data_IF_584409078531
#
_entry.id   IF_584409078531
#
_cell.length_a   1.000
_cell.length_b   1.000
_cell.length_c   1.000
_cell.angle_alpha   90.00
_cell.angle_beta   90.00
_cell.angle_gamma   90.00
#
_symmetry.space_group_name_H-M   'P 1'
#
loop_
_entity.id
_entity.type
_entity.pdbx_description
1 polymer ?
#
# COMPACT_ATOMS: atom_id res chain seq x y z
N UNK A 1 -4.12 -12.56 -6.48
CA UNK A 1 -3.12 -11.86 -7.65
C UNK A 1 -1.93 -12.61 -7.00
N UNK A 2 -0.80 -12.22 -7.66
CA UNK A 2 0.55 -12.44 -7.60
C UNK A 2 1.16 -11.03 -7.01
N UNK A 3 2.36 -10.67 -6.49
CA UNK A 3 3.36 -9.74 -6.58
C UNK A 3 3.60 -9.33 -8.42
N UNK A 4 4.23 -9.44 -9.31
CA UNK A 4 4.28 -9.11 -10.41
C UNK A 4 2.73 -8.33 -10.92
N UNK A 5 1.61 -9.20 -10.98
CA UNK A 5 0.66 -8.36 -11.13
C UNK A 5 -0.43 -7.54 -10.55
N UNK A 6 0.22 -7.16 -8.93
CA UNK A 6 -0.14 -6.36 -8.56
C UNK A 6 0.98 -4.78 -8.98
N UNK A 7 2.56 -5.24 -9.33
CA UNK A 7 3.31 -4.34 -9.50
C UNK A 7 3.73 -3.79 -10.21
N UNK A 8 2.80 -4.99 -11.61
CA UNK A 8 3.28 -4.82 -13.43
C UNK A 8 3.66 -4.11 -14.31
N UNK A 9 2.98 -2.36 -13.76
CA UNK A 9 3.24 -1.36 -14.25
C UNK A 9 4.86 -0.81 -13.98
N UNK A 10 4.60 -0.69 -12.15
CA UNK A 10 6.13 -0.18 -12.06
C UNK A 10 6.93 -0.72 -12.28
N UNK A 11 7.52 -2.06 -12.46
CA UNK A 11 8.09 -2.93 -13.09
C UNK A 11 8.35 -3.33 -14.62
N UNK A 12 7.63 -3.43 -15.50
CA UNK A 12 7.21 -3.08 -16.87
C UNK A 12 8.07 -1.92 -17.27
N UNK A 13 8.04 -0.79 -16.67
CA UNK A 13 8.20 0.17 -17.01
C UNK A 13 9.70 0.86 -16.66
N UNK A 14 10.38 -0.62 -16.31
CA UNK A 14 11.99 -0.56 -15.89
C UNK A 14 12.00 -1.74 -17.15
N UNK A 15 11.66 -3.23 -16.85
CA UNK A 15 12.11 -4.01 -17.79
C UNK A 15 12.08 -3.90 -19.00
N UNK A 16 10.94 -2.93 -19.32
CA UNK A 16 11.08 -2.42 -20.86
C UNK A 16 12.26 -1.93 -21.48
N UNK A 17 13.10 -1.44 -21.01
CA UNK A 17 14.20 -0.98 -21.42
C UNK A 17 15.18 -1.26 -20.90
N UNK A 18 15.30 -2.93 -20.50
CA UNK A 18 16.42 -3.81 -20.20
C UNK A 18 17.23 -3.72 -18.90
N UNK A 19 15.92 -2.52 -17.95
CA UNK A 19 16.87 -2.30 -16.56
C UNK A 19 16.36 -3.16 -15.53
N UNK A 20 17.24 -3.66 -14.78
CA UNK A 20 17.00 -4.60 -13.67
C UNK A 20 16.37 -3.56 -12.77
N UNK A 21 16.02 -4.09 -11.99
CA UNK A 21 15.36 -3.19 -10.76
C UNK A 21 15.43 -3.98 -9.57
N UNK A 22 15.00 -2.87 -8.73
CA UNK A 22 15.24 -3.05 -6.90
C UNK A 22 14.20 -2.64 -6.22
N UNK A 23 14.03 -2.83 -5.14
CA UNK A 23 12.68 -2.38 -4.68
C UNK A 23 13.73 -1.71 -3.28
N UNK A 24 13.34 -0.73 -3.02
CA UNK A 24 13.79 0.29 -2.15
C UNK A 24 13.01 -0.28 -0.54
N UNK A 25 13.54 -0.78 0.61
CA UNK A 25 12.55 -1.24 1.98
C UNK A 25 12.37 0.08 2.83
N UNK A 26 12.77 1.39 2.33
CA UNK A 26 12.92 2.73 3.05
C UNK A 26 11.97 3.17 2.36
N UNK A 27 11.83 3.33 0.78
CA UNK A 27 10.95 4.21 0.29
C UNK A 27 9.51 3.47 -0.44
N UNK A 28 9.75 2.22 0.13
CA UNK A 28 8.80 0.90 -0.30
C UNK A 28 8.57 1.34 -2.41
N UNK A 29 9.43 1.24 -2.67
CA UNK A 29 9.11 1.66 -4.14
C UNK A 29 10.23 1.08 -5.00
N UNK A 30 9.96 0.25 -6.46
CA UNK A 30 11.14 0.23 -7.28
C UNK A 30 11.43 1.36 -7.86
N UNK A 31 12.67 0.97 -8.28
CA UNK A 31 13.81 1.83 -8.93
C UNK A 31 14.65 1.24 -9.35
N UNK A 32 15.17 1.33 -10.78
CA UNK A 32 16.56 0.84 -11.25
C UNK A 32 17.86 0.20 -9.88
N UNK A 33 18.42 -0.74 -10.68
CA UNK A 33 19.24 -1.72 -9.50
C UNK A 33 20.66 -0.92 -9.19
N UNK A 34 20.78 0.51 -10.24
CA UNK A 34 22.55 0.74 -9.32
C UNK A 34 21.86 2.02 -8.99
N UNK A 35 20.44 2.47 -8.52
CA UNK A 35 20.12 4.05 -7.70
C UNK A 35 20.03 3.30 -6.32
N UNK A 36 19.89 2.21 -5.84
CA UNK A 36 19.72 1.92 -4.94
C UNK A 36 21.01 0.46 -4.45
N UNK A 37 21.15 1.04 -2.82
CA UNK A 37 22.27 0.15 -2.24
C UNK A 37 21.94 -1.46 -1.83
N UNK A 38 22.91 -2.45 -2.27
CA UNK A 38 22.38 -4.16 -1.80
C UNK A 38 21.77 -4.11 -0.68
N UNK A 39 22.25 -3.62 0.16
CA UNK A 39 21.59 -3.17 1.85
C UNK A 39 20.16 -2.99 1.47
N UNK A 40 20.05 -1.55 1.20
CA UNK A 40 18.64 -0.99 1.21
C UNK A 40 17.60 -1.78 0.06
N UNK A 41 18.37 -2.98 -0.70
CA UNK A 41 16.88 -4.09 -1.18
C UNK A 41 16.56 -4.85 -0.48
N UNK A 42 15.36 -4.73 -0.81
CA UNK A 42 13.77 -6.67 -0.34
C UNK A 42 15.26 -7.61 -0.98
N UNK A 43 15.90 -7.69 -1.63
CA UNK A 43 16.20 -8.99 -2.81
C UNK A 43 17.68 -9.02 -2.26
N UNK A 44 18.32 -8.51 -1.24
CA UNK A 44 19.74 -8.64 -0.82
C UNK A 44 19.89 -9.69 -0.25
N UNK A 45 19.86 -10.83 -1.27
CA UNK A 45 20.27 -12.30 -0.79
C UNK A 45 22.30 -12.24 -1.67
N UNK A 46 23.44 -12.90 -0.93
CA UNK A 46 24.84 -12.72 -0.93
C UNK A 46 24.65 -13.84 -2.31
N UNK A 47 24.53 -12.92 -3.62
CA UNK A 47 24.90 -13.13 -4.50
C UNK A 47 23.62 -13.84 -5.99
N UNK A 48 22.57 -13.68 -5.64
CA UNK A 48 21.51 -13.87 -6.38
C UNK A 48 20.17 -13.29 -6.51
N UNK A 49 20.08 -12.39 -6.71
CA UNK A 49 18.89 -11.42 -6.73
C UNK A 49 18.27 -11.90 -7.51
N UNK A 50 18.47 -12.85 -8.54
CA UNK A 50 17.36 -13.04 -9.51
C UNK A 50 16.40 -13.73 -9.32
N UNK A 51 16.76 -14.94 -8.65
CA UNK A 51 16.01 -15.78 -7.85
C UNK A 51 15.12 -15.66 -6.82
N UNK A 52 15.54 -14.34 -6.29
CA UNK A 52 14.82 -13.81 -5.44
C UNK A 52 13.55 -13.11 -5.74
N UNK A 53 13.93 -12.29 -7.07
CA UNK A 53 12.72 -11.70 -7.25
C UNK A 53 11.76 -12.39 -8.20
N UNK A 54 12.40 -13.36 -8.49
CA UNK A 54 11.42 -14.58 -9.46
C UNK A 54 10.55 -15.25 -8.41
N UNK A 55 10.39 -15.15 -7.10
CA UNK A 55 10.47 -16.35 -6.05
C UNK A 55 9.29 -15.08 -5.25
N UNK A 56 9.88 -13.81 -5.30
CA UNK A 56 8.77 -13.04 -5.02
C UNK A 56 7.79 -12.66 -5.56
N UNK A 57 8.12 -12.65 -7.23
CA UNK A 57 6.90 -12.08 -8.75
C UNK A 57 5.81 -13.21 -8.15
N UNK A 58 6.44 -14.05 -8.22
CA UNK A 58 5.08 -15.09 -8.47
C UNK A 58 4.70 -15.68 -7.33
N UNK A 59 4.93 -14.87 -5.73
CA UNK A 59 4.42 -15.66 -4.61
C UNK A 59 3.06 -14.66 -4.81
N UNK A 60 2.00 -15.55 -3.76
CA UNK A 60 1.23 -14.20 -3.44
C UNK A 60 0.88 -12.71 -2.96
N UNK A 61 0.14 -12.11 -3.19
CA UNK A 61 0.47 -10.64 -3.22
C UNK A 61 -0.92 -10.80 -1.46
N UNK A 62 -0.10 -10.62 -0.39
CA UNK A 62 -1.20 -9.73 0.58
C UNK A 62 -0.80 -8.39 0.42
N UNK A 63 -1.85 -8.04 0.64
CA UNK A 63 -1.63 -6.07 1.19
C UNK A 63 -0.83 -5.68 2.58
N UNK A 64 -0.17 -5.10 2.72
CA UNK A 64 0.46 -4.40 3.95
C UNK A 64 -0.33 -4.29 5.01
N UNK A 65 -0.49 -4.59 6.47
CA UNK A 65 -1.38 -3.96 7.28
C UNK A 65 -0.80 -2.96 7.68
N UNK A 66 -2.11 -2.38 7.65
CA UNK A 66 -2.05 -0.89 7.94
C UNK A 66 -2.12 -0.56 9.34
N UNK A 67 -1.18 -0.01 10.39
CA UNK A 67 -0.80 0.53 11.18
C UNK A 67 -2.25 1.48 11.76
N UNK A 68 -3.28 1.09 11.76
CA UNK A 68 -4.36 2.29 12.02
C UNK A 68 -4.07 3.36 13.41
N UNK A 69 -3.48 3.08 14.33
CA UNK A 69 -3.05 3.78 15.30
C UNK A 69 -2.35 4.83 14.93
N UNK A 70 -1.61 4.86 13.95
CA UNK A 70 -0.78 5.86 13.02
C UNK A 70 -1.28 6.70 11.99
N UNK A 71 -2.92 6.61 11.52
CA UNK A 71 -2.96 7.13 10.47
C UNK A 71 -3.51 8.64 11.07
N UNK A 72 -3.07 9.55 10.37
CA UNK A 72 -3.62 10.86 10.69
C UNK A 72 -4.78 11.21 10.10
N UNK A 73 -5.68 11.52 11.73
CA UNK A 73 -7.09 12.27 10.95
C UNK A 73 -7.14 13.42 9.81
N UNK A 74 -8.32 12.56 9.05
CA UNK A 74 -9.09 13.19 8.08
C UNK A 74 -8.01 12.54 7.13
N UNK A 75 -7.26 11.47 7.10
CA UNK A 75 -6.78 10.79 5.75
C UNK A 75 -7.50 10.61 4.95
N UNK A 76 -7.66 10.79 3.42
CA UNK A 76 -8.83 10.38 2.91
C UNK A 76 -8.62 8.45 2.91
N UNK A 77 -9.66 7.55 2.67
CA UNK A 77 -9.56 6.41 2.82
C UNK A 77 -10.73 5.51 2.02
N UNK A 78 -10.75 4.49 2.10
CA UNK A 78 -11.58 3.75 1.40
C UNK A 78 -11.92 2.96 2.49
N UNK A 79 -13.49 2.54 2.80
CA UNK A 79 -14.51 1.82 3.96
C UNK A 79 -15.06 0.92 3.34
N UNK A 80 -15.19 -0.46 3.74
CA UNK A 80 -16.46 -1.02 3.49
C UNK A 80 -17.02 -1.84 4.53
N UNK A 81 -18.32 -2.02 4.10
CA UNK A 81 -19.07 -3.56 5.82
C UNK A 81 -18.76 -4.71 5.00
N UNK A 82 -18.29 -5.01 3.49
CA UNK A 82 -18.71 -6.61 3.13
C UNK A 82 -17.58 -6.69 2.20
N UNK A 83 -16.57 -5.78 2.28
CA UNK A 83 -15.16 -5.96 1.42
C UNK A 83 -15.67 -5.67 0.20
N UNK A 84 -16.64 -5.47 -0.68
CA UNK A 84 -17.23 -5.85 -2.15
C UNK A 84 -17.53 -4.36 -2.09
N UNK A 85 -18.63 -3.35 -1.66
CA UNK A 85 -18.54 -1.91 -1.52
C UNK A 85 -17.72 -1.17 -1.21
N UNK A 86 -17.56 -0.54 -1.66
CA UNK A 86 -16.28 0.66 -1.50
C UNK A 86 -16.95 2.05 -1.37
N UNK A 87 -16.34 2.71 0.20
CA UNK A 87 -16.77 4.00 0.25
C UNK A 87 -15.91 5.20 0.14
N UNK A 88 -15.56 6.22 -0.24
CA UNK A 88 -14.56 7.17 0.10
C UNK A 88 -15.23 7.82 1.41
N UNK A 89 -13.94 8.26 2.25
CA UNK A 89 -14.23 8.68 3.41
C UNK A 89 -12.85 9.24 4.06
N UNK A 90 -13.11 9.89 5.05
CA UNK A 90 -11.95 10.79 6.02
C UNK A 90 -11.60 9.85 7.01
N UNK A 91 -10.89 9.51 7.37
CA UNK A 91 -10.06 8.39 8.95
C UNK A 91 -10.48 9.48 10.27
N UNK A 92 -10.89 9.03 11.09
CA UNK A 92 -11.50 9.76 12.72
C UNK A 92 -10.33 9.43 13.76
N UNK A 93 -10.63 7.81 13.62
CA UNK A 93 -9.91 7.42 14.61
C UNK A 93 -10.07 5.68 14.90
N UNK A 94 -8.94 5.24 15.19
CA UNK A 94 -8.61 3.88 15.48
C UNK A 94 -9.09 3.34 16.82
N UNK A 95 -10.07 2.69 17.71
CA UNK A 95 -10.42 2.30 18.89
C UNK A 95 -10.94 0.60 18.89
N UNK A 96 -10.86 -0.01 19.91
CA UNK A 96 -10.99 -1.60 20.20
C UNK A 96 -11.20 -2.04 18.52
N UNK A 97 -9.98 -2.15 17.76
CA UNK A 97 -9.97 -2.90 16.49
C UNK A 97 -10.64 -2.33 14.89
N UNK A 98 -11.46 -1.07 16.01
CA UNK A 98 -12.43 -0.54 14.37
C UNK A 98 -11.78 0.74 13.61
N UNK A 99 -11.77 0.76 13.00
CA UNK A 99 -11.65 1.83 12.44
C UNK A 99 -13.22 3.09 12.13
N UNK A 100 -12.72 4.14 12.88
CA UNK A 100 -13.61 5.05 12.38
C UNK A 100 -13.74 5.94 11.24
N UNK A 101 -14.78 6.75 10.90
CA UNK A 101 -14.89 7.90 10.18
C UNK A 101 -15.85 8.72 10.04
N UNK A 102 -15.67 9.44 9.38
CA UNK A 102 -16.36 10.95 9.34
C UNK A 102 -17.47 10.79 8.59
N UNK A 103 -19.02 11.08 9.27
CA UNK A 103 -20.10 10.24 8.43
C UNK A 103 -20.34 11.43 6.97
N UNK A 104 -21.17 10.77 5.85
CA UNK A 104 -21.20 11.45 4.59
C UNK A 104 -20.06 11.98 3.80
N UNK A 105 -18.50 11.50 3.95
CA UNK A 105 -17.51 11.98 3.54
C UNK A 105 -16.57 13.24 3.96
N UNK A 106 -17.26 13.44 5.17
CA UNK A 106 -16.75 15.34 6.06
C UNK A 106 -15.99 14.82 6.36
N UNK A 107 -15.29 15.91 7.29
CA UNK A 107 -13.77 15.62 7.87
C UNK A 107 -14.35 16.24 9.37
N UNK A 108 -13.45 16.34 10.12
CA UNK A 108 -13.07 16.73 11.56
C UNK A 108 -13.48 18.32 11.51
N UNK A 109 -13.22 19.53 10.35
CA UNK A 109 -13.83 20.38 10.47
C UNK A 109 -15.13 21.14 10.01
N UNK A 110 -16.24 19.94 9.58
CA UNK A 110 -17.53 20.15 9.08
C UNK A 110 -18.51 19.32 9.76
N UNK A 111 -18.00 18.39 10.95
CA UNK A 111 -18.95 17.26 11.84
C UNK A 111 -18.30 16.97 12.55
N UNK A 112 -18.93 16.51 13.93
CA UNK A 112 -18.37 15.78 14.66
C UNK A 112 -18.97 14.35 15.23
N UNK A 113 -19.57 13.53 14.14
CA UNK A 113 -20.11 12.51 14.26
C UNK A 113 -19.38 11.74 13.26
N UNK A 114 -19.49 9.82 13.20
CA UNK A 114 -18.50 9.33 13.12
C UNK A 114 -19.22 7.98 13.44
N UNK A 115 -18.97 6.96 11.99
CA UNK A 115 -19.58 5.86 11.94
C UNK A 115 -17.97 4.92 11.89
N UNK A 116 -18.78 3.55 12.20
CA UNK A 116 -17.26 2.55 12.63
C UNK A 116 -17.63 1.33 11.29
N UNK A 117 -16.71 0.96 11.17
CA UNK A 117 -16.66 -0.08 9.80
C UNK A 117 -15.37 -1.11 9.80
N UNK A 118 -15.45 -2.35 9.14
CA UNK A 118 -14.92 -3.58 9.18
C UNK A 118 -13.90 -3.23 8.81
N UNK A 119 -13.65 -3.02 7.39
CA UNK A 119 -12.74 -2.97 6.41
C UNK A 119 -12.23 -1.48 6.02
N UNK A 120 -11.24 -1.58 5.96
CA UNK A 120 -10.29 -0.20 4.89
C UNK A 120 -9.24 -0.07 4.29
N UNK A 121 -9.13 0.74 3.56
CA UNK A 121 -7.33 0.76 2.93
C UNK A 121 -7.58 2.08 2.54
N UNK A 122 -6.37 2.64 2.54
CA UNK A 122 -6.09 3.77 2.25
C UNK A 122 -6.48 4.10 0.52
N UNK A 123 -6.68 5.39 0.32
CA UNK A 123 -7.42 5.91 -0.65
C UNK A 123 -6.73 5.96 -1.73
N UNK A 124 -6.40 5.62 -2.76
CA UNK A 124 -5.27 5.98 -3.63
C UNK A 124 -5.67 7.31 -4.29
N UNK A 125 -4.26 7.78 -4.29
CA UNK A 125 -4.18 9.40 -4.71
C UNK A 125 -4.53 9.24 -6.37
N UNK A 126 -5.90 9.46 -6.97
CA UNK A 126 -6.14 10.52 -7.75
C UNK A 126 -5.60 11.63 -8.19
N UNK A 127 -3.72 11.69 -8.85
CA UNK A 127 -3.17 12.50 -9.49
C UNK A 127 -3.86 13.59 -10.62
#
# INVERSE_FOLDING_TARGET
MTNYEKYKEQIEKLTCLGISFRFNKKTEKFDACYNIDCEDCMFNDAGNCIDDKIKWAYAEYTEPEIDWSKVAVDTPIMVSINNIDWFCRHFAKYEDGLIYVWDDGKTSYTIDVTSCWNYAKLAEKVI
#
